data_IF_091127910958
#
_entry.id   IF_091127910958
#
_cell.length_a   1.000
_cell.length_b   1.000
_cell.length_c   1.000
_cell.angle_alpha   90.00
_cell.angle_beta   90.00
_cell.angle_gamma   90.00
#
_symmetry.space_group_name_H-M   'P 1'
#
loop_
_entity.id
_entity.type
_entity.pdbx_description
1 polymer ?
#
# COMPACT_ATOMS: atom_id res chain seq x y z
N UNK A 1 -40.31 16.03 3.74
CA UNK A 1 -39.94 15.01 2.93
C UNK A 1 -39.38 15.01 2.20
N UNK A 2 -38.77 15.67 1.47
CA UNK A 2 -37.21 16.00 0.34
C UNK A 2 -36.00 16.09 1.45
N UNK A 3 -36.32 16.60 2.47
CA UNK A 3 -35.02 17.10 3.34
C UNK A 3 -34.55 15.67 3.91
N UNK A 4 -35.41 14.66 3.92
CA UNK A 4 -35.31 12.91 4.78
C UNK A 4 -34.81 12.31 3.37
N UNK A 5 -35.13 12.37 2.81
CA UNK A 5 -34.68 11.86 1.03
C UNK A 5 -33.16 12.16 0.61
N UNK A 6 -32.78 13.79 0.85
CA UNK A 6 -31.34 14.12 0.65
C UNK A 6 -30.38 13.51 1.51
N UNK A 7 -31.04 13.28 2.79
CA UNK A 7 -29.99 12.88 3.71
C UNK A 7 -29.46 10.87 3.69
N UNK A 8 -30.90 10.92 3.64
CA UNK A 8 -30.65 9.41 2.94
C UNK A 8 -29.57 8.78 1.96
N UNK A 9 -30.06 9.51 1.14
CA UNK A 9 -28.95 9.92 -0.54
C UNK A 9 -27.56 9.82 0.16
N UNK A 10 -27.31 11.34 1.02
CA UNK A 10 -26.31 11.63 1.18
C UNK A 10 -25.30 10.59 1.66
N UNK A 11 -25.94 9.85 2.90
CA UNK A 11 -25.45 8.75 3.92
C UNK A 11 -25.43 7.82 2.94
N UNK A 12 -25.59 6.86 1.84
CA UNK A 12 -25.58 5.96 1.07
C UNK A 12 -24.12 6.15 0.48
N UNK A 13 -24.49 7.34 -0.22
CA UNK A 13 -23.01 7.68 -0.99
C UNK A 13 -21.96 7.81 -0.32
N UNK A 14 -21.47 8.42 0.93
CA UNK A 14 -21.01 8.69 1.62
C UNK A 14 -20.37 6.91 1.92
N UNK A 15 -20.96 6.05 2.55
CA UNK A 15 -20.92 4.75 2.93
C UNK A 15 -20.30 3.97 1.97
N UNK A 16 -21.08 4.30 0.90
CA UNK A 16 -20.53 3.48 -0.82
C UNK A 16 -18.77 3.47 -1.22
N UNK A 17 -18.46 5.15 -0.60
CA UNK A 17 -17.09 5.52 -0.94
C UNK A 17 -16.01 4.93 0.13
N UNK A 18 -16.66 4.87 1.26
CA UNK A 18 -15.70 4.01 2.68
C UNK A 18 -15.57 2.65 1.89
N UNK A 19 -16.14 1.76 1.18
CA UNK A 19 -16.25 0.26 0.97
C UNK A 19 -15.12 0.29 -0.45
N UNK A 20 -15.07 1.43 -1.01
CA UNK A 20 -14.06 1.06 -2.09
C UNK A 20 -12.45 0.25 -1.82
N UNK A 21 -12.44 -0.24 -2.81
CA UNK A 21 -10.92 -0.77 -2.72
C UNK A 21 -9.99 0.16 -3.06
N UNK A 22 -8.44 0.12 -2.00
CA UNK A 22 -7.40 1.44 -2.56
C UNK A 22 -6.65 1.25 -3.61
N UNK A 23 -6.84 0.13 -4.15
CA UNK A 23 -6.44 0.13 -5.78
C UNK A 23 -7.25 1.06 -6.91
N UNK A 24 -8.29 1.64 -6.39
CA UNK A 24 -8.77 2.93 -7.23
C UNK A 24 -8.06 4.26 -7.71
N UNK A 25 -7.03 4.42 -6.42
CA UNK A 25 -6.38 5.86 -5.84
C UNK A 25 -4.97 5.80 -6.89
N UNK A 26 -5.14 4.15 -7.28
CA UNK A 26 -3.17 4.08 -7.51
C UNK A 26 -3.25 4.75 -9.21
N UNK A 27 -2.05 4.95 -9.57
CA UNK A 27 -1.97 5.91 -10.53
C UNK A 27 -1.88 4.59 -12.09
N UNK A 28 -2.81 4.75 -12.93
CA UNK A 28 -2.91 3.31 -13.79
C UNK A 28 -1.68 3.54 -14.99
N UNK A 29 -0.88 4.51 -14.65
CA UNK A 29 0.12 4.82 -15.60
C UNK A 29 1.44 4.50 -15.41
N UNK A 30 1.34 4.01 -13.66
CA UNK A 30 3.13 4.52 -13.09
C UNK A 30 3.85 2.85 -13.94
N UNK A 31 5.10 3.93 -14.56
CA UNK A 31 5.96 3.23 -15.22
C UNK A 31 7.51 3.23 -14.16
N UNK A 32 8.36 2.10 -14.01
CA UNK A 32 8.92 1.91 -12.92
C UNK A 32 10.46 2.63 -13.44
N UNK A 33 10.44 3.43 -12.59
CA UNK A 33 11.81 4.14 -13.16
C UNK A 33 13.44 3.29 -13.54
N UNK A 34 14.25 3.91 -14.29
CA UNK A 34 14.99 3.43 -15.05
C UNK A 34 16.44 4.01 -14.95
N UNK A 35 17.64 3.33 -14.86
CA UNK A 35 18.52 3.87 -14.85
C UNK A 35 19.19 3.84 -16.43
N UNK A 36 20.34 4.92 -16.86
CA UNK A 36 20.56 4.90 -17.94
C UNK A 36 21.07 3.83 -19.45
N UNK A 37 21.60 2.60 -18.05
CA UNK A 37 21.56 1.32 -18.88
C UNK A 37 20.18 0.57 -19.05
N UNK A 38 19.09 1.22 -18.25
CA UNK A 38 18.15 0.07 -18.48
C UNK A 38 17.76 -0.66 -17.03
N UNK A 39 17.89 -0.72 -16.54
CA UNK A 39 17.84 -1.34 -15.20
C UNK A 39 16.77 -0.69 -14.10
N UNK A 40 16.45 -1.45 -13.62
CA UNK A 40 15.31 -0.38 -12.65
C UNK A 40 15.99 0.44 -11.95
N UNK A 41 15.98 1.41 -11.74
CA UNK A 41 16.29 2.72 -10.39
C UNK A 41 16.14 2.96 -8.87
N UNK A 42 16.39 1.59 -8.24
CA UNK A 42 15.72 1.69 -7.00
C UNK A 42 16.86 2.58 -5.50
N UNK A 43 16.42 4.12 -6.21
CA UNK A 43 16.23 5.15 -5.12
C UNK A 43 15.42 4.87 -4.53
N UNK A 44 15.95 5.74 -2.93
CA UNK A 44 14.74 6.15 -2.34
C UNK A 44 15.19 5.91 -0.92
N UNK A 45 14.62 6.36 -0.04
CA UNK A 45 14.46 6.29 1.09
C UNK A 45 14.53 4.65 2.05
N UNK A 46 15.24 4.16 2.39
CA UNK A 46 15.23 2.63 2.62
C UNK A 46 15.32 2.61 4.42
N UNK A 47 14.71 1.65 5.11
CA UNK A 47 14.90 1.47 6.47
C UNK A 47 16.30 0.36 6.42
N UNK A 48 17.33 0.58 7.68
CA UNK A 48 17.66 -0.38 8.09
C UNK A 48 17.64 -1.34 9.67
N UNK A 49 16.25 -1.48 9.22
CA UNK A 49 16.00 -2.38 10.52
C UNK A 49 16.82 -3.67 10.74
N UNK A 50 17.44 -4.30 11.70
CA UNK A 50 18.00 -5.76 11.95
C UNK A 50 16.73 -6.23 12.98
N UNK A 51 15.03 -6.35 12.08
CA UNK A 51 14.22 -6.69 12.94
C UNK A 51 14.78 -8.13 13.18
N UNK A 52 15.60 -9.22 12.07
CA UNK A 52 15.03 -10.67 11.90
C UNK A 52 17.35 -10.80 12.25
N UNK A 53 16.99 -11.48 13.49
CA UNK A 53 18.96 -11.28 14.21
C UNK A 53 19.50 -12.01 12.98
N UNK A 54 20.64 -11.90 12.68
CA UNK A 54 21.82 -12.95 11.92
C UNK A 54 22.25 -13.57 11.77
N UNK A 55 22.30 -14.11 13.49
CA UNK A 55 22.79 -15.51 14.06
C UNK A 55 21.80 -16.54 14.47
N UNK A 56 22.68 -17.39 13.58
CA UNK A 56 21.85 -18.73 14.19
C UNK A 56 21.14 -18.98 15.50
N UNK A 57 20.11 -18.98 15.69
CA UNK A 57 19.24 -19.83 16.67
C UNK A 57 19.85 -20.85 17.35
N UNK A 58 20.10 -20.89 18.99
CA UNK A 58 21.05 -21.85 19.72
C UNK A 58 20.18 -23.58 19.63
N UNK A 59 18.56 -23.00 19.38
CA UNK A 59 17.93 -24.52 18.82
C UNK A 59 17.74 -25.19 17.81
N UNK A 60 18.82 -24.56 17.09
CA UNK A 60 19.44 -24.79 15.32
C UNK A 60 20.85 -25.30 15.49
N UNK A 61 21.31 -24.60 16.30
CA UNK A 61 23.13 -25.22 16.65
C UNK A 61 23.66 -26.75 15.51
N UNK A 62 23.20 -27.41 16.01
CA UNK A 62 23.69 -28.82 15.81
C UNK A 62 22.62 -29.23 14.80
N UNK A 63 21.70 -28.75 14.31
CA UNK A 63 20.82 -29.11 13.22
C UNK A 63 21.35 -28.98 11.58
#
# INVERSE_FOLDING_TARGET
VVHRYVVAVSCVFALAVLVLPPAVAQPDNWTVPRTPWGDPDLIGTYTNKTITPVQRPDDLADR
#
